data_IF_247026539604
#
_entry.id   IF_247026539604
#
_cell.length_a   1.000
_cell.length_b   1.000
_cell.length_c   1.000
_cell.angle_alpha   90.00
_cell.angle_beta   90.00
_cell.angle_gamma   90.00
#
_symmetry.space_group_name_H-M   'P 1'
#
loop_
_entity.id
_entity.type
_entity.pdbx_description
1 polymer ?
#
# COMPACT_ATOMS: atom_id res chain seq x y z
N UNK A 1 -48.10 -11.08 23.29
CA UNK A 1 -46.79 -10.56 22.94
C UNK A 1 -45.77 -12.16 23.02
N UNK A 2 -45.33 -12.68 21.77
CA UNK A 2 -44.89 -13.81 21.55
C UNK A 2 -42.93 -13.74 21.53
N UNK A 3 -43.05 -14.48 23.08
CA UNK A 3 -41.81 -14.70 23.43
C UNK A 3 -40.20 -15.56 22.77
N UNK A 4 -40.82 -16.19 22.04
CA UNK A 4 -40.31 -16.43 21.18
C UNK A 4 -39.28 -15.32 19.58
N UNK A 5 -40.17 -14.92 19.12
CA UNK A 5 -40.17 -13.02 18.80
C UNK A 5 -38.89 -12.71 19.45
N UNK A 6 -38.65 -12.36 20.92
CA UNK A 6 -37.69 -11.62 21.76
C UNK A 6 -36.65 -12.59 21.52
N UNK A 7 -36.78 -14.14 21.68
CA UNK A 7 -35.32 -14.32 21.31
C UNK A 7 -34.94 -14.42 20.16
N UNK A 8 -35.63 -14.94 19.24
CA UNK A 8 -35.12 -14.92 17.90
C UNK A 8 -34.39 -13.67 17.62
N UNK A 9 -34.94 -12.20 18.10
CA UNK A 9 -34.49 -11.08 18.15
C UNK A 9 -33.12 -10.35 18.59
N UNK A 10 -33.01 -11.46 19.62
CA UNK A 10 -32.15 -11.09 20.88
C UNK A 10 -30.67 -11.92 19.81
N UNK A 11 -30.74 -13.13 19.74
CA UNK A 11 -30.17 -14.28 18.44
C UNK A 11 -29.56 -13.45 17.55
N UNK A 12 -30.18 -13.08 16.46
CA UNK A 12 -29.95 -12.05 15.71
C UNK A 12 -28.84 -10.57 15.71
N UNK A 13 -29.37 -10.07 16.81
CA UNK A 13 -28.54 -9.27 17.71
C UNK A 13 -26.91 -9.54 18.52
N UNK A 14 -27.23 -10.64 18.26
CA UNK A 14 -25.79 -11.59 19.19
C UNK A 14 -25.38 -11.46 17.75
N UNK A 15 -25.92 -12.70 17.06
CA UNK A 15 -24.85 -12.86 16.00
C UNK A 15 -24.59 -11.89 15.00
N UNK A 16 -25.08 -10.27 14.66
CA UNK A 16 -24.52 -9.60 14.06
C UNK A 16 -23.47 -8.52 14.53
N UNK A 17 -23.45 -8.54 16.10
CA UNK A 17 -22.35 -8.66 16.74
C UNK A 17 -20.97 -9.09 16.56
N UNK A 18 -21.55 -10.15 16.62
CA UNK A 18 -20.05 -11.21 16.65
C UNK A 18 -19.69 -10.85 15.10
N UNK A 19 -20.72 -10.97 13.82
CA UNK A 19 -20.05 -10.83 12.51
C UNK A 19 -19.19 -9.66 12.68
N UNK A 20 -19.35 -8.31 13.20
CA UNK A 20 -18.93 -6.98 12.98
C UNK A 20 -17.62 -7.19 13.76
N UNK A 21 -17.29 -7.57 14.80
CA UNK A 21 -16.47 -7.86 15.82
C UNK A 21 -15.41 -8.12 14.87
N UNK A 22 -16.13 -9.34 14.38
CA UNK A 22 -14.88 -10.29 13.36
C UNK A 22 -14.18 -9.06 12.08
N UNK A 23 -15.20 -8.59 11.36
CA UNK A 23 -15.05 -7.99 10.32
C UNK A 23 -13.96 -6.72 10.31
N UNK A 24 -14.42 -6.02 11.72
CA UNK A 24 -13.80 -4.76 12.01
C UNK A 24 -12.08 -5.34 12.59
N UNK A 25 -11.59 -6.81 13.00
CA UNK A 25 -10.32 -6.96 13.51
C UNK A 25 -9.82 -7.51 12.18
N UNK A 26 -10.34 -8.14 11.05
CA UNK A 26 -9.89 -8.07 10.00
C UNK A 26 -9.51 -7.14 9.08
N UNK A 27 -10.42 -6.11 8.97
CA UNK A 27 -9.84 -4.41 8.83
C UNK A 27 -8.61 -3.81 9.28
N UNK A 28 -8.74 -4.08 10.34
CA UNK A 28 -7.74 -4.03 11.39
C UNK A 28 -6.40 -4.51 10.97
N UNK A 29 -6.47 -5.62 10.90
CA UNK A 29 -5.29 -6.33 10.58
C UNK A 29 -4.83 -6.55 9.82
N UNK A 30 -5.30 -6.03 8.29
CA UNK A 30 -5.20 -5.71 6.55
C UNK A 30 -4.50 -4.71 7.06
N UNK A 31 -4.86 -3.53 7.69
CA UNK A 31 -4.56 -1.91 7.36
C UNK A 31 -3.13 -2.17 7.81
N UNK A 32 -2.64 -2.88 8.90
CA UNK A 32 -0.79 -3.01 9.84
C UNK A 32 -0.45 -3.60 8.71
N UNK A 33 -1.13 -4.96 7.73
CA UNK A 33 -0.45 -5.48 6.89
C UNK A 33 0.23 -4.74 5.74
N UNK A 34 -0.86 -3.94 5.46
CA UNK A 34 -0.69 -2.56 4.17
C UNK A 34 0.33 -1.92 4.59
N UNK A 35 0.54 -1.39 6.38
CA UNK A 35 1.74 0.02 6.63
C UNK A 35 3.32 -0.96 6.82
N UNK A 36 3.15 -2.03 7.02
CA UNK A 36 3.92 -2.97 7.19
C UNK A 36 4.81 -3.20 5.76
N UNK A 37 3.74 -3.72 4.88
CA UNK A 37 4.05 -3.47 3.30
C UNK A 37 4.96 -2.61 2.96
N UNK A 38 4.38 -1.42 2.60
CA UNK A 38 4.64 -0.04 2.64
C UNK A 38 5.89 0.17 3.38
N UNK A 39 5.95 0.37 4.45
CA UNK A 39 7.19 0.42 4.98
C UNK A 39 8.46 -0.19 4.88
N UNK A 40 8.18 -1.89 4.35
CA UNK A 40 9.35 -2.44 3.64
C UNK A 40 9.54 -1.92 2.69
N UNK A 41 8.84 -1.66 1.57
CA UNK A 41 8.91 -0.82 0.04
C UNK A 41 9.65 0.56 0.23
N UNK A 42 9.24 1.27 1.19
CA UNK A 42 10.22 2.52 1.16
C UNK A 42 11.60 2.33 2.11
N UNK A 43 12.11 1.26 2.77
CA UNK A 43 12.98 0.38 2.81
C UNK A 43 14.35 0.14 2.01
N UNK A 44 13.58 -0.27 1.16
CA UNK A 44 14.00 -1.66 -0.20
C UNK A 44 14.68 -1.10 -1.10
N UNK A 45 13.64 0.86 -1.65
CA UNK A 45 14.33 1.33 -2.43
C UNK A 45 15.05 2.28 -1.76
N UNK A 46 15.09 2.73 -1.08
CA UNK A 46 15.98 3.08 -0.14
C UNK A 46 17.63 2.45 -0.20
N UNK A 47 17.43 1.32 -0.07
CA UNK A 47 18.43 0.56 0.11
C UNK A 47 18.93 0.49 -1.22
N UNK A 48 18.60 0.39 -2.56
CA UNK A 48 18.56 0.18 -3.91
C UNK A 48 18.89 1.21 -4.37
N UNK A 49 18.76 2.32 -3.71
CA UNK A 49 19.02 3.63 -4.00
C UNK A 49 20.61 4.39 -3.72
N UNK A 50 21.13 4.02 -2.33
CA UNK A 50 22.46 3.51 -1.57
C UNK A 50 23.25 2.94 -2.63
N UNK A 51 22.62 1.25 -2.97
CA UNK A 51 23.61 0.71 -3.46
C UNK A 51 24.08 0.75 -4.87
N UNK A 52 22.78 1.59 -5.81
CA UNK A 52 23.03 2.17 -7.32
C UNK A 52 24.30 3.55 -7.02
N UNK A 53 23.85 4.46 -6.32
CA UNK A 53 24.86 5.27 -5.95
C UNK A 53 26.54 5.06 -5.66
N UNK A 54 26.51 3.75 -4.86
CA UNK A 54 28.11 3.64 -4.34
C UNK A 54 28.71 2.64 -5.81
N UNK A 55 27.81 2.39 -6.18
CA UNK A 55 28.11 1.66 -7.54
C UNK A 55 28.81 2.27 -8.89
N UNK A 56 28.03 3.43 -8.69
CA UNK A 56 28.05 4.46 -9.81
C UNK A 56 29.43 5.65 -9.12
N UNK A 57 29.43 5.86 -8.01
CA UNK A 57 30.61 6.63 -7.48
C UNK A 57 31.92 5.45 -7.15
N UNK A 58 31.77 4.60 -7.03
CA UNK A 58 33.19 3.67 -7.09
C UNK A 58 33.74 3.37 -8.51
N UNK A 59 32.56 3.46 -9.71
CA UNK A 59 33.09 2.95 -11.39
C UNK A 59 32.71 1.44 -11.29
N UNK A 60 32.15 0.86 -10.25
CA UNK A 60 32.07 -0.84 -10.56
C UNK A 60 30.58 -0.47 -10.70
N UNK A 61 30.45 -1.98 -11.76
CA UNK A 61 28.90 -2.39 -12.16
C UNK A 61 28.87 -3.48 -11.21
N UNK A 62 27.33 -3.81 -10.96
CA UNK A 62 26.61 -5.18 -10.49
C UNK A 62 25.82 -5.51 -10.70
N UNK A 63 25.14 -5.19 -11.92
CA UNK A 63 23.74 -5.62 -12.32
C UNK A 63 22.84 -6.80 -11.58
N UNK A 64 23.48 -8.00 -11.33
CA UNK A 64 23.15 -9.05 -10.98
C UNK A 64 22.36 -8.68 -9.50
N UNK A 65 23.19 -7.80 -8.45
CA UNK A 65 22.65 -7.45 -7.34
C UNK A 65 21.59 -6.52 -7.43
N UNK A 66 21.80 -5.29 -8.25
CA UNK A 66 20.85 -4.21 -8.92
C UNK A 66 19.47 -4.91 -9.35
N UNK A 67 19.20 -6.33 -10.23
CA UNK A 67 18.46 -7.24 -10.38
C UNK A 67 17.53 -7.46 -9.32
N UNK A 68 18.38 -8.47 -8.22
CA UNK A 68 17.92 -9.15 -7.59
C UNK A 68 17.51 -8.21 -6.27
N UNK A 69 17.86 -6.84 -5.98
CA UNK A 69 16.81 -5.49 -5.38
C UNK A 69 15.44 -5.46 -5.91
N UNK A 70 15.43 -4.88 -7.07
CA UNK A 70 14.57 -4.56 -8.15
C UNK A 70 13.80 -5.92 -7.59
N UNK A 71 13.65 -6.86 -7.97
CA UNK A 71 13.17 -8.20 -7.85
C UNK A 71 12.36 -8.26 -6.39
N UNK A 72 12.96 -8.13 -5.78
CA UNK A 72 12.83 -7.94 -4.35
C UNK A 72 11.40 -6.92 -4.28
N UNK A 73 12.25 -5.28 -4.75
CA UNK A 73 10.90 -4.66 -4.28
C UNK A 73 9.38 -4.78 -5.13
N UNK A 74 9.68 -5.61 -6.41
CA UNK A 74 8.42 -5.52 -7.37
C UNK A 74 7.52 -6.64 -6.44
N UNK A 75 8.05 -8.12 -6.13
CA UNK A 75 7.27 -8.96 -4.91
C UNK A 75 6.71 -7.85 -4.12
N UNK A 76 7.16 -6.95 -3.33
CA UNK A 76 6.64 -6.00 -2.30
C UNK A 76 5.48 -5.33 -2.47
N UNK A 77 5.78 -4.77 -4.24
CA UNK A 77 4.54 -3.96 -4.80
C UNK A 77 3.63 -4.99 -5.00
N UNK A 78 3.74 -6.18 -5.44
CA UNK A 78 2.54 -7.01 -5.66
C UNK A 78 1.90 -7.71 -4.58
N UNK A 79 2.62 -7.75 -3.22
CA UNK A 79 1.63 -8.27 -1.88
C UNK A 79 1.19 -6.59 -1.66
N UNK A 80 1.31 -5.14 -1.72
CA UNK A 80 0.88 -4.10 -1.61
C UNK A 80 -0.82 -4.23 -2.11
N UNK A 81 -0.48 -4.45 -3.49
CA UNK A 81 -1.41 -4.32 -4.66
C UNK A 81 -2.57 -5.62 -4.13
N UNK A 82 -2.61 -6.52 -4.00
CA UNK A 82 -3.41 -7.66 -3.31
C UNK A 82 -3.87 -7.34 -2.34
N UNK A 83 -3.35 -6.80 -0.76
CA UNK A 83 -4.00 -5.90 0.35
C UNK A 83 -4.78 -4.74 -0.27
N UNK A 84 -4.63 -4.26 -1.33
CA UNK A 84 -5.46 -3.42 -1.62
C UNK A 84 -6.68 -3.52 -2.49
N UNK A 85 -6.60 -4.91 -3.13
CA UNK A 85 -7.17 -5.18 -4.63
C UNK A 85 -8.74 -5.46 -3.33
N UNK A 86 -8.19 -5.99 -2.26
CA UNK A 86 -9.27 -6.57 -1.30
C UNK A 86 -10.93 -5.52 -1.31
N UNK A 87 -11.73 -6.37 -1.14
CA UNK A 87 -13.05 -5.20 -1.71
C UNK A 87 -13.37 -4.27 -0.20
N UNK A 88 -13.19 -4.01 0.73
CA UNK A 88 -12.97 -3.53 1.92
C UNK A 88 -12.27 -2.54 2.06
N UNK A 89 -10.57 -2.15 1.21
CA UNK A 89 -10.36 -1.25 1.05
C UNK A 89 -10.22 0.05 0.03
N UNK A 90 -10.85 1.18 1.11
CA UNK A 90 -11.69 2.21 -0.07
C UNK A 90 -10.93 2.89 1.15
N UNK A 91 -9.62 3.47 0.79
CA UNK A 91 -8.89 4.83 1.48
C UNK A 91 -10.26 6.13 1.59
N UNK A 92 -10.25 6.71 2.25
CA UNK A 92 -11.52 7.71 2.52
C UNK A 92 -11.25 9.15 1.88
N UNK A 93 -11.00 9.74 0.95
CA UNK A 93 -10.47 10.59 -0.41
C UNK A 93 -9.87 11.45 0.78
N UNK A 94 -8.98 11.90 -0.24
CA UNK A 94 -7.91 12.96 0.49
C UNK A 94 -7.84 14.36 -0.80
N UNK A 95 -9.02 14.82 -1.26
CA UNK A 95 -9.15 16.03 -1.86
C UNK A 95 -7.88 17.25 -1.60
N UNK A 96 -7.06 17.53 -1.98
CA UNK A 96 -6.31 18.86 -1.46
C UNK A 96 -5.98 19.27 -3.26
N UNK A 97 -7.17 20.06 -3.90
CA UNK A 97 -6.68 21.39 -5.08
C UNK A 97 -5.33 22.02 -4.67
N UNK A 98 -3.98 21.82 -4.94
CA UNK A 98 -3.18 22.38 -5.20
C UNK A 98 -2.21 22.10 -6.58
N UNK A 99 -2.76 22.44 -7.97
CA UNK A 99 -1.93 22.88 -8.92
C UNK A 99 -1.37 21.99 -9.60
N UNK A 100 -1.76 20.40 -9.39
CA UNK A 100 -0.37 19.30 -9.79
C UNK A 100 0.10 19.22 -11.02
N UNK A 101 1.00 18.96 -11.13
CA UNK A 101 1.72 18.45 -12.19
C UNK A 101 1.46 16.72 -11.98
N UNK A 102 0.70 16.10 -13.18
CA UNK A 102 1.18 14.84 -13.49
C UNK A 102 1.87 13.89 -14.04
N UNK A 103 2.23 12.94 -13.44
CA UNK A 103 2.70 12.02 -14.47
C UNK A 103 2.33 11.49 -15.15
N UNK A 104 3.56 11.60 -16.36
CA UNK A 104 2.52 11.41 -17.34
C UNK A 104 2.65 9.87 -18.25
N UNK A 105 3.47 8.66 -17.05
CA UNK A 105 3.39 7.33 -16.96
C UNK A 105 2.48 6.75 -15.96
N UNK A 106 2.06 7.34 -15.42
CA UNK A 106 1.13 6.44 -14.27
C UNK A 106 0.15 7.85 -13.81
N UNK A 107 0.01 8.54 -14.23
CA UNK A 107 -1.29 9.78 -13.59
C UNK A 107 -1.45 9.93 -12.31
N UNK A 108 -0.33 9.72 -10.97
CA UNK A 108 0.11 10.26 -9.60
C UNK A 108 0.26 11.78 -9.77
N UNK A 109 0.08 12.48 -8.81
CA UNK A 109 0.23 13.79 -8.53
C UNK A 109 1.54 13.43 -7.98
N UNK A 110 2.18 15.08 -8.97
CA UNK A 110 4.02 15.23 -8.67
C UNK A 110 3.83 16.36 -8.45
N UNK A 111 4.91 16.63 -7.01
CA UNK A 111 5.21 18.35 -6.94
C UNK A 111 6.02 18.31 -8.41
N UNK A 112 5.99 19.85 -8.11
CA UNK A 112 6.83 20.95 -9.52
C UNK A 112 8.50 20.72 -9.53
N UNK A 113 9.20 20.32 -8.32
CA UNK A 113 10.05 20.40 -8.20
C UNK A 113 10.99 19.01 -8.41
N UNK A 114 10.10 17.60 -8.62
CA UNK A 114 10.29 16.22 -8.92
C UNK A 114 10.85 15.86 -10.17
N UNK A 115 12.34 15.85 -9.64
CA UNK A 115 12.66 14.99 -10.65
C UNK A 115 12.14 13.67 -11.70
N UNK A 116 11.60 12.98 -10.07
CA UNK A 116 11.30 12.25 -10.70
C UNK A 116 9.45 11.62 -10.21
N UNK A 117 9.08 10.37 -10.72
CA UNK A 117 7.74 10.22 -10.06
C UNK A 117 7.71 9.62 -9.17
N UNK A 118 7.19 10.06 -7.83
CA UNK A 118 8.05 8.79 -6.23
C UNK A 118 6.13 7.84 -6.38
N UNK A 119 5.77 7.61 -7.32
CA UNK A 119 4.88 6.25 -7.26
C UNK A 119 5.03 5.59 -8.50
N UNK A 120 5.74 6.11 -9.44
CA UNK A 120 6.76 4.98 -10.76
C UNK A 120 7.64 5.23 -10.88
N UNK A 121 8.55 6.25 -10.62
CA UNK A 121 10.19 6.63 -10.99
C UNK A 121 10.18 6.48 -12.25
N UNK A 122 9.09 6.96 -13.07
CA UNK A 122 9.34 7.98 -14.32
C UNK A 122 9.97 9.29 -14.15
N UNK A 123 10.97 9.89 -15.04
CA UNK A 123 11.23 10.98 -15.29
C UNK A 123 10.13 11.79 -15.75
N UNK A 124 10.40 13.48 -15.22
CA UNK A 124 9.15 14.12 -14.96
C UNK A 124 9.52 15.34 -15.88
#
# INVERSE_FOLDING_TARGET
>A
MDLNRILDAGVEVAQSVKVAAVDLADKGKRQVELLNAQNKLARAQRQLGALVYSLIRSGEENRELVDKYVQAIAAIEAEIDRIKAQPEFTPAAASAEKAERHCPQCGAEVEEDALFCHRCGAQL
#
